data_IF_764698406760
#
_entry.id   IF_764698406760
#
_cell.length_a   1.000
_cell.length_b   1.000
_cell.length_c   1.000
_cell.angle_alpha   90.00
_cell.angle_beta   90.00
_cell.angle_gamma   90.00
#
_symmetry.space_group_name_H-M   'P 1'
#
loop_
_entity.id
_entity.type
_entity.pdbx_description
1 polymer ?
#
# COMPACT_ATOMS: atom_id res chain seq x y z
N UNK A 1 23.61 15.03 -2.29
CA UNK A 1 23.28 15.98 -1.39
C UNK A 1 23.54 16.13 0.02
N UNK A 2 24.73 16.79 0.82
CA UNK A 2 24.72 16.01 1.87
C UNK A 2 23.34 16.27 2.83
N UNK A 3 23.00 15.10 4.11
CA UNK A 3 21.81 15.45 4.63
C UNK A 3 21.83 17.06 5.57
N UNK A 4 22.90 17.68 5.87
CA UNK A 4 22.94 18.67 6.46
C UNK A 4 22.74 19.83 5.57
N UNK A 5 22.37 20.12 3.93
CA UNK A 5 21.65 20.46 3.20
C UNK A 5 20.44 20.53 3.34
N UNK A 6 20.06 19.03 3.42
CA UNK A 6 18.36 18.81 3.30
C UNK A 6 18.06 19.24 4.60
N UNK A 7 18.41 18.97 5.93
CA UNK A 7 18.33 19.46 6.96
C UNK A 7 17.77 20.86 7.30
N UNK A 8 18.99 21.85 6.35
CA UNK A 8 18.93 23.21 6.13
C UNK A 8 17.76 23.64 5.41
N UNK A 9 17.03 23.06 4.36
CA UNK A 9 16.43 23.60 3.56
C UNK A 9 14.71 23.46 4.46
N UNK A 10 14.74 21.90 5.24
CA UNK A 10 13.52 21.55 5.43
C UNK A 10 13.27 22.54 6.83
N UNK A 11 14.46 23.00 7.65
CA UNK A 11 14.33 23.91 8.36
C UNK A 11 14.32 25.71 7.94
N UNK A 12 14.67 25.91 7.03
CA UNK A 12 14.69 27.04 6.15
C UNK A 12 13.11 27.19 5.63
N UNK A 13 12.68 26.21 5.13
CA UNK A 13 11.26 25.92 4.89
C UNK A 13 10.34 26.44 6.00
N UNK A 14 10.50 25.33 6.94
CA UNK A 14 9.45 25.73 8.07
C UNK A 14 10.11 26.95 8.63
N UNK A 15 10.68 27.80 8.38
CA UNK A 15 11.20 29.09 9.14
C UNK A 15 10.20 29.96 8.22
N UNK A 16 10.36 29.91 6.94
CA UNK A 16 9.65 30.61 5.81
C UNK A 16 8.51 30.50 5.81
N UNK A 17 7.68 29.14 6.27
CA UNK A 17 6.64 29.38 6.66
C UNK A 17 5.76 29.74 7.72
N UNK A 18 6.65 29.97 8.89
CA UNK A 18 6.27 30.09 10.24
C UNK A 18 6.10 32.11 10.07
N UNK A 19 7.21 32.69 9.15
CA UNK A 19 7.19 33.90 9.00
C UNK A 19 5.83 33.94 7.97
N UNK A 20 5.10 33.48 7.03
CA UNK A 20 3.29 33.45 6.56
C UNK A 20 2.48 33.79 7.41
N UNK A 21 2.30 33.47 8.76
CA UNK A 21 1.89 33.41 9.78
C UNK A 21 0.70 34.59 10.14
N UNK A 22 0.88 35.69 8.82
CA UNK A 22 -0.16 36.63 9.23
C UNK A 22 -0.88 36.48 8.44
N UNK A 23 -1.48 34.90 7.87
CA UNK A 23 -2.59 35.07 6.93
C UNK A 23 -3.09 33.65 7.55
N UNK A 24 -4.34 33.41 7.93
CA UNK A 24 -4.81 32.23 8.50
C UNK A 24 -4.35 30.18 7.86
N UNK A 25 -3.56 30.56 7.39
CA UNK A 25 -2.89 29.10 7.30
C UNK A 25 -2.56 27.92 8.02
N UNK A 26 -3.67 27.01 7.88
CA UNK A 26 -3.67 26.22 9.09
C UNK A 26 -2.19 25.03 8.56
N UNK A 27 -1.46 24.97 9.76
CA UNK A 27 -0.34 24.12 8.89
C UNK A 27 -0.27 22.54 9.96
N UNK A 28 -0.42 21.78 9.32
CA UNK A 28 -1.26 20.01 10.22
C UNK A 28 0.20 19.52 9.26
N UNK A 29 0.75 18.45 10.08
CA UNK A 29 1.59 17.39 9.74
C UNK A 29 1.70 16.31 10.93
N UNK A 30 2.95 15.34 10.17
CA UNK A 30 3.57 14.75 10.93
C UNK A 30 5.14 14.71 11.02
N UNK A 31 5.79 14.47 12.00
CA UNK A 31 7.29 14.58 12.05
C UNK A 31 7.72 12.72 12.43
N UNK A 32 8.34 12.01 12.01
CA UNK A 32 8.31 10.87 12.32
C UNK A 32 9.93 9.92 12.31
N UNK A 33 10.53 10.25 13.68
CA UNK A 33 12.12 9.72 14.05
C UNK A 33 11.88 8.26 14.02
N UNK A 34 12.28 7.56 13.29
CA UNK A 34 12.54 6.01 13.21
C UNK A 34 14.01 5.14 13.57
N UNK A 35 14.37 4.43 14.46
CA UNK A 35 15.56 3.69 14.18
C UNK A 35 15.02 2.31 14.15
N UNK A 36 15.80 1.45 13.35
CA UNK A 36 15.45 0.05 13.02
C UNK A 36 16.86 -0.50 13.03
N UNK A 37 16.81 -1.99 13.29
CA UNK A 37 17.99 -2.58 12.49
C UNK A 37 17.06 -4.21 12.10
N UNK A 38 17.89 -4.25 11.32
CA UNK A 38 17.58 -5.48 10.89
C UNK A 38 18.86 -6.42 10.15
N UNK A 39 18.41 -7.41 9.53
CA UNK A 39 19.55 -8.10 8.63
C UNK A 39 19.29 -8.32 7.31
N UNK A 40 19.34 -7.65 6.13
CA UNK A 40 19.28 -7.96 4.87
C UNK A 40 19.30 -8.89 4.65
N UNK A 41 18.18 -9.20 3.53
CA UNK A 41 17.79 -10.83 3.02
C UNK A 41 18.69 -10.98 2.09
N UNK A 42 19.41 -10.05 1.26
CA UNK A 42 20.10 -10.42 -0.01
C UNK A 42 21.71 -10.43 0.75
N UNK A 43 22.11 -9.68 1.38
CA UNK A 43 23.47 -9.88 1.58
C UNK A 43 23.81 -10.34 3.15
N UNK A 44 22.79 -10.60 3.87
CA UNK A 44 22.91 -11.49 4.99
C UNK A 44 23.89 -10.31 6.23
N UNK A 45 23.34 -9.35 5.77
CA UNK A 45 24.40 -8.05 6.90
C UNK A 45 23.46 -7.77 7.65
N UNK A 46 24.09 -7.42 9.15
CA UNK A 46 23.12 -6.30 9.64
C UNK A 46 23.17 -5.37 9.06
N UNK A 47 22.12 -4.60 9.43
CA UNK A 47 21.62 -3.33 9.30
C UNK A 47 21.10 -2.41 10.52
N UNK A 48 22.02 -1.26 10.35
CA UNK A 48 20.92 -0.08 11.70
C UNK A 48 20.49 1.09 10.89
N UNK A 49 19.24 1.39 10.58
CA UNK A 49 18.72 2.04 9.83
C UNK A 49 18.15 3.44 10.61
N UNK A 50 18.71 4.74 10.79
CA UNK A 50 18.40 5.81 11.16
C UNK A 50 17.72 6.79 10.51
N UNK A 51 15.79 6.57 10.29
CA UNK A 51 14.97 8.13 9.35
C UNK A 51 14.25 8.68 10.28
N UNK A 52 14.13 9.53 9.04
CA UNK A 52 13.41 10.92 9.53
C UNK A 52 12.61 11.15 8.44
N UNK A 53 11.27 10.99 8.94
CA UNK A 53 10.20 11.12 7.72
C UNK A 53 9.33 12.24 8.11
N UNK A 54 8.78 13.12 6.82
CA UNK A 54 8.03 14.23 7.07
C UNK A 54 6.92 14.41 6.72
N UNK A 55 5.91 14.81 6.89
CA UNK A 55 4.56 14.62 5.69
C UNK A 55 3.84 16.19 6.42
N UNK A 56 3.62 17.18 5.31
CA UNK A 56 2.74 18.38 5.79
C UNK A 56 1.74 18.12 5.24
N UNK A 57 1.01 19.54 5.03
CA UNK A 57 -0.53 19.99 4.98
C UNK A 57 -0.88 21.42 5.45
N UNK A 58 -0.81 21.91 4.33
CA UNK A 58 -0.76 23.41 4.31
C UNK A 58 -2.25 23.62 3.86
N UNK A 59 -3.31 24.32 4.48
CA UNK A 59 -4.70 24.61 4.20
C UNK A 59 -5.01 26.03 4.39
N UNK A 60 -6.00 26.79 3.84
CA UNK A 60 -6.68 28.04 4.23
C UNK A 60 -5.65 28.87 4.25
N UNK A 61 -4.65 28.86 2.95
CA UNK A 61 -4.10 29.69 2.47
C UNK A 61 -4.74 31.08 1.66
N UNK A 62 -5.67 30.86 1.20
CA UNK A 62 -6.44 31.86 0.59
C UNK A 62 -8.06 32.10 1.33
N UNK A 63 -8.15 33.47 1.19
CA UNK A 63 -9.67 33.74 2.10
C UNK A 63 -11.09 32.68 1.34
N UNK A 64 -10.78 31.96 0.04
CA UNK A 64 -11.68 30.68 -0.45
C UNK A 64 -11.35 29.25 -0.03
N UNK A 65 -10.56 29.07 0.78
CA UNK A 65 -9.71 27.91 1.55
C UNK A 65 -9.90 27.25 0.05
N UNK A 66 -9.28 27.41 -1.62
CA UNK A 66 -9.02 26.76 -2.63
C UNK A 66 -7.89 25.87 -2.68
N UNK A 67 -6.62 27.11 -2.20
CA UNK A 67 -5.12 26.67 -2.21
C UNK A 67 -4.71 25.75 -1.17
N UNK A 68 -4.09 24.67 -1.44
CA UNK A 68 -3.45 23.84 -0.44
C UNK A 68 -2.25 23.17 -0.89
N UNK A 69 -1.43 22.88 0.18
CA UNK A 69 -0.24 22.56 -0.06
C UNK A 69 0.16 20.97 0.68
N UNK A 70 0.32 19.85 -0.01
CA UNK A 70 0.67 18.65 0.24
C UNK A 70 2.54 18.90 0.00
N UNK A 71 2.97 17.38 1.41
CA UNK A 71 4.50 17.23 1.03
C UNK A 71 4.43 15.79 2.01
N UNK A 72 5.68 15.34 1.35
CA UNK A 72 5.40 13.74 1.94
C UNK A 72 7.48 13.37 1.55
N UNK A 73 8.17 13.26 2.34
CA UNK A 73 9.66 12.92 1.87
C UNK A 73 10.18 11.84 3.15
N UNK A 74 11.61 11.59 3.31
CA UNK A 74 12.26 10.87 4.25
C UNK A 74 13.73 10.94 3.85
N UNK A 75 14.73 11.05 4.62
CA UNK A 75 15.57 11.07 4.65
C UNK A 75 16.27 9.96 5.88
N UNK A 76 16.96 8.94 5.09
CA UNK A 76 17.76 7.68 5.61
C UNK A 76 18.91 7.47 6.07
N UNK A 77 19.55 6.87 6.71
CA UNK A 77 21.06 6.89 6.67
C UNK A 77 21.31 5.44 7.85
N UNK A 78 22.51 4.42 6.86
CA UNK A 78 22.72 3.19 7.47
C UNK A 78 23.90 3.66 8.25
N UNK A 79 23.35 3.69 9.55
CA UNK A 79 24.44 4.09 10.89
C UNK A 79 25.63 2.57 10.76
N UNK A 80 24.86 1.47 11.07
CA UNK A 80 26.30 0.68 10.71
C UNK A 80 27.49 0.45 10.24
N UNK A 81 26.28 0.35 9.04
CA UNK A 81 27.49 0.12 7.64
C UNK A 81 28.24 1.27 6.52
N UNK A 82 27.39 2.89 7.23
CA UNK A 82 27.68 3.89 7.04
C UNK A 82 27.64 4.64 5.35
N UNK A 83 26.73 3.41 5.09
CA UNK A 83 25.97 3.79 3.00
C UNK A 83 25.13 5.06 3.36
N UNK A 84 25.67 5.42 2.43
CA UNK A 84 25.09 7.10 3.03
C UNK A 84 23.95 7.35 2.45
N UNK A 85 23.45 8.92 2.92
CA UNK A 85 22.20 9.48 2.87
C UNK A 85 21.35 9.13 1.91
N UNK A 86 20.03 8.77 2.33
CA UNK A 86 19.37 7.91 1.12
C UNK A 86 17.88 8.97 1.41
N UNK A 87 17.57 9.68 0.21
CA UNK A 87 16.71 11.43 0.38
C UNK A 87 15.62 10.30 -0.48
N UNK A 88 14.29 10.58 -0.32
CA UNK A 88 13.38 10.19 -1.11
C UNK A 88 12.13 11.53 -1.01
N UNK A 89 12.02 11.97 -2.06
CA UNK A 89 10.57 13.08 -2.03
C UNK A 89 9.37 11.92 -2.49
N UNK A 90 8.57 11.97 -1.76
CA UNK A 90 7.55 10.62 -2.40
C UNK A 90 6.32 11.74 -3.00
N UNK A 91 6.15 12.82 -2.75
CA UNK A 91 5.28 13.76 -3.25
C UNK A 91 5.39 15.16 -2.93
N UNK A 92 5.20 16.34 -3.12
CA UNK A 92 4.92 17.66 -3.26
C UNK A 92 4.24 18.59 -4.20
N UNK A 93 3.04 18.62 -3.78
CA UNK A 93 2.20 19.10 -5.44
C UNK A 93 1.18 20.46 -4.26
N UNK A 94 1.42 21.38 -4.85
CA UNK A 94 -0.29 22.57 -4.86
C UNK A 94 -1.72 22.16 -5.18
N UNK A 95 -2.70 21.65 -4.74
CA UNK A 95 -4.23 22.17 -5.49
C UNK A 95 -4.42 23.24 -5.34
N UNK A 96 -5.66 23.45 -6.45
CA UNK A 96 -6.05 24.39 -6.52
C UNK A 96 -7.55 23.95 -6.40
N UNK A 97 -8.65 23.62 -5.87
CA UNK A 97 -9.73 23.16 -5.44
C UNK A 97 -11.03 24.04 -6.04
N UNK A 98 -11.88 23.43 -6.86
CA UNK A 98 -13.37 23.97 -7.11
C UNK A 98 -13.25 25.39 -7.96
N UNK A 99 -12.30 25.50 -8.86
CA UNK A 99 -12.32 26.51 -9.91
C UNK A 99 -13.64 26.49 -10.42
N UNK A 100 -14.41 27.74 -11.21
CA UNK A 100 -15.67 28.14 -11.33
C UNK A 100 -16.95 26.53 -10.90
N UNK A 101 -16.63 26.02 -9.38
CA UNK A 101 -17.50 25.19 -9.13
C UNK A 101 -17.32 24.03 -9.40
N UNK A 102 -16.71 24.16 -10.14
CA UNK A 102 -16.18 22.21 -11.35
C UNK A 102 -14.46 22.14 -11.84
N UNK A 103 -13.94 22.75 -11.60
CA UNK A 103 -12.43 22.02 -11.99
C UNK A 103 -11.65 21.92 -10.56
N UNK A 104 -10.72 21.34 -10.60
CA UNK A 104 -9.59 20.95 -9.44
C UNK A 104 -8.41 20.71 -10.16
N UNK A 105 -7.09 21.57 -9.36
CA UNK A 105 -6.44 21.65 -10.37
C UNK A 105 -5.04 21.41 -9.40
N UNK A 106 -4.09 20.11 -10.17
CA UNK A 106 -3.10 20.05 -9.07
C UNK A 106 -2.02 20.12 -10.07
N UNK A 107 -0.62 20.59 -9.36
CA UNK A 107 0.98 20.64 -9.99
C UNK A 107 2.15 20.44 -8.79
N UNK A 108 2.68 19.54 -9.23
CA UNK A 108 4.18 19.48 -8.63
C UNK A 108 4.29 17.76 -8.59
N UNK A 109 5.17 17.10 -8.17
CA UNK A 109 4.71 15.54 -7.56
C UNK A 109 4.08 15.06 -7.03
N UNK A 110 3.52 14.24 -7.76
CA UNK A 110 2.26 13.35 -7.59
C UNK A 110 2.04 11.95 -7.80
N UNK A 111 1.23 11.00 -6.83
CA UNK A 111 0.79 10.08 -7.33
C UNK A 111 -0.21 9.86 -8.01
N UNK A 112 -0.49 9.42 -9.14
CA UNK A 112 -1.85 9.25 -9.59
C UNK A 112 -2.03 8.08 -10.17
N UNK A 113 -3.29 7.36 -9.79
CA UNK A 113 -3.71 6.33 -9.81
C UNK A 113 -5.27 6.23 -10.66
N UNK A 114 -4.79 5.32 -11.70
CA UNK A 114 -6.56 5.07 -12.74
C UNK A 114 -6.93 3.51 -12.88
N UNK A 115 -7.75 3.26 -12.99
CA UNK A 115 -7.76 1.35 -12.98
C UNK A 115 -6.97 0.81 -14.50
N UNK A 116 -6.25 1.56 -15.67
CA UNK A 116 -5.63 1.48 -16.28
C UNK A 116 -4.24 1.31 -16.06
N UNK A 117 -3.78 1.91 -14.96
CA UNK A 117 -2.59 2.26 -14.42
C UNK A 117 -2.40 3.29 -13.65
N UNK A 118 -0.96 3.04 -13.05
CA UNK A 118 -0.71 4.43 -11.60
C UNK A 118 0.90 4.96 -12.57
N UNK A 119 1.16 6.00 -11.94
CA UNK A 119 2.41 7.00 -11.74
C UNK A 119 2.71 7.95 -10.98
N UNK A 120 3.97 8.01 -10.42
CA UNK A 120 4.48 9.14 -9.72
C UNK A 120 5.20 10.25 -10.55
N UNK A 121 4.10 11.24 -10.59
CA UNK A 121 4.70 11.92 -12.07
C UNK A 121 4.68 13.69 -11.29
N UNK A 122 5.95 14.14 -11.68
CA UNK A 122 6.18 15.57 -11.73
C UNK A 122 5.55 16.19 -12.71
N UNK A 123 4.12 16.77 -12.58
CA UNK A 123 3.71 17.00 -13.66
C UNK A 123 2.07 17.94 -13.12
N UNK A 124 1.29 17.52 -13.64
CA UNK A 124 -0.41 18.56 -13.74
C UNK A 124 -1.48 16.93 -13.48
N UNK A 125 -2.18 17.69 -12.84
CA UNK A 125 -3.55 16.96 -12.87
C UNK A 125 -4.84 17.48 -13.10
N UNK A 126 -5.98 17.54 -13.91
CA UNK A 126 -7.11 18.13 -13.72
C UNK A 126 -8.36 17.15 -13.59
N UNK A 127 -9.12 17.76 -12.22
CA UNK A 127 -10.23 16.96 -12.43
C UNK A 127 -11.36 17.95 -12.99
N UNK A 128 -12.59 17.06 -13.76
CA UNK A 128 -13.54 18.04 -13.91
C UNK A 128 -14.61 17.30 -13.34
N UNK A 129 -15.46 18.26 -12.51
CA UNK A 129 -16.78 17.36 -11.56
C UNK A 129 -18.28 17.88 -11.84
N UNK A 130 -19.05 17.17 -11.64
CA UNK A 130 -20.19 18.17 -11.48
C UNK A 130 -20.69 18.42 -13.20
N UNK A 131 -20.24 17.09 -13.70
CA UNK A 131 -20.78 16.92 -15.40
C UNK A 131 -21.90 16.22 -15.34
N UNK A 132 -23.07 16.40 -14.65
CA UNK A 132 -24.16 15.51 -14.44
C UNK A 132 -23.56 14.59 -13.71
N UNK A 133 -24.38 13.11 -13.64
CA UNK A 133 -23.62 11.99 -12.19
C UNK A 133 -21.89 11.67 -13.07
N UNK A 134 -21.12 12.44 -14.14
CA UNK A 134 -20.08 11.44 -14.61
C UNK A 134 -18.93 13.14 -14.49
N UNK A 135 -17.51 12.52 -13.55
CA UNK A 135 -16.62 13.36 -13.11
C UNK A 135 -15.47 12.62 -14.68
N UNK A 136 -14.77 13.77 -14.71
CA UNK A 136 -13.54 13.19 -15.99
C UNK A 136 -12.04 13.80 -14.86
N UNK A 137 -10.84 13.34 -15.71
CA UNK A 137 -9.60 13.26 -15.15
C UNK A 137 -8.48 13.05 -16.24
N UNK A 138 -7.90 14.02 -16.25
CA UNK A 138 -6.66 14.11 -16.91
C UNK A 138 -5.32 14.16 -16.41
N UNK A 139 -4.49 13.70 -16.64
CA UNK A 139 -2.88 13.58 -15.86
C UNK A 139 -1.93 13.65 -16.92
N UNK A 140 -0.40 14.14 -16.88
CA UNK A 140 0.66 14.20 -17.35
C UNK A 140 1.93 14.84 -16.49
N UNK A 141 3.02 14.23 -16.83
CA UNK A 141 4.12 14.55 -16.85
C UNK A 141 5.48 14.05 -16.75
N UNK A 142 6.62 14.17 -16.29
CA UNK A 142 7.71 13.44 -16.29
C UNK A 142 7.54 12.19 -15.25
N UNK A 143 7.41 11.02 -15.66
CA UNK A 143 7.44 10.03 -14.31
C UNK A 143 8.31 10.07 -13.84
N UNK A 144 8.69 9.46 -12.05
CA UNK A 144 9.47 9.45 -11.13
C UNK A 144 9.90 8.15 -10.84
N UNK A 145 10.53 7.76 -11.07
CA UNK A 145 11.39 6.07 -10.68
C UNK A 145 12.50 6.47 -10.11
N UNK A 146 12.39 5.76 -8.49
CA UNK A 146 13.02 5.38 -7.39
C UNK A 146 14.17 4.32 -7.70
N UNK A 147 15.29 4.29 -7.60
CA UNK A 147 16.01 3.57 -7.99
C UNK A 147 16.85 2.90 -6.20
N UNK A 148 17.38 2.49 -6.07
CA UNK A 148 18.26 1.29 -4.62
C UNK A 148 18.57 3.07 -4.15
N UNK A 149 19.60 3.93 -4.88
CA UNK A 149 20.18 4.79 -4.44
C UNK A 149 19.75 6.50 -4.48
N UNK A 150 18.30 6.41 -4.39
CA UNK A 150 17.16 7.60 -4.78
C UNK A 150 16.94 7.09 -6.20
N UNK A 151 16.51 8.73 -6.48
CA UNK A 151 15.64 9.03 -7.63
C UNK A 151 16.57 8.53 -9.17
N UNK A 152 16.24 7.67 -9.85
CA UNK A 152 16.76 7.29 -11.09
C UNK A 152 16.43 8.76 -12.23
N UNK A 153 17.65 9.16 -12.56
CA UNK A 153 17.15 10.20 -13.58
C UNK A 153 16.94 9.67 -14.88
N UNK A 154 15.53 9.83 -15.25
CA UNK A 154 15.51 9.14 -16.83
C UNK A 154 14.79 10.86 -17.50
N UNK A 155 15.69 11.57 -18.31
CA UNK A 155 15.40 12.93 -18.94
C UNK A 155 13.83 12.40 -20.20
N UNK A 156 13.54 11.77 -20.24
CA UNK A 156 12.30 11.14 -21.65
C UNK A 156 11.30 10.30 -21.06
N UNK A 157 11.17 9.89 -19.78
CA UNK A 157 10.04 9.17 -19.11
C UNK A 157 9.12 10.25 -18.76
N UNK A 158 7.80 9.92 -19.16
CA UNK A 158 7.19 10.43 -19.50
C UNK A 158 5.48 9.63 -18.74
N UNK A 159 4.58 10.03 -18.34
CA UNK A 159 3.29 9.38 -17.67
C UNK A 159 1.95 10.40 -18.46
N UNK A 160 0.79 9.38 -19.25
CA UNK A 160 -0.02 10.39 -19.26
C UNK A 160 -1.60 9.51 -18.90
N UNK A 161 -2.52 10.00 -18.93
CA UNK A 161 -3.80 9.08 -18.22
C UNK A 161 -5.07 10.22 -18.39
N UNK A 162 -5.72 9.24 -18.92
CA UNK A 162 -7.13 10.39 -19.07
C UNK A 162 -8.29 9.18 -18.13
N UNK A 163 -9.02 9.66 -17.17
CA UNK A 163 -10.45 9.23 -16.39
C UNK A 163 -11.81 9.55 -16.59
N UNK A 164 -12.52 8.54 -16.92
CA UNK A 164 -14.23 8.96 -17.10
C UNK A 164 -14.68 8.30 -15.50
N UNK A 165 -15.19 9.02 -14.65
CA UNK A 165 -16.04 8.57 -13.35
C UNK A 165 -17.58 8.58 -13.40
N UNK A 166 -18.30 7.60 -13.06
CA UNK A 166 -19.33 7.63 -12.55
C UNK A 166 -19.72 7.38 -11.10
N UNK A 167 -20.12 7.98 -9.91
CA UNK A 167 -19.85 7.88 -8.52
C UNK A 167 -21.88 8.19 -8.31
N UNK A 168 -21.86 7.04 -7.33
CA UNK A 168 -23.03 7.19 -6.19
C UNK A 168 -24.45 7.30 -7.65
N UNK A 169 -24.12 6.70 -8.89
CA UNK A 169 -25.89 7.18 -9.98
C UNK A 169 -26.72 5.60 -9.36
N UNK A 170 -27.44 6.06 -8.93
CA UNK A 170 -28.01 4.14 -9.00
C UNK A 170 -27.46 3.18 -8.02
N UNK A 171 -26.52 3.70 -6.93
CA UNK A 171 -25.69 2.97 -6.28
C UNK A 171 -25.07 2.37 -7.19
N UNK A 172 -24.58 2.76 -8.23
CA UNK A 172 -23.66 2.33 -9.08
C UNK A 172 -22.15 3.12 -9.18
N UNK A 173 -20.72 2.81 -8.87
CA UNK A 173 -20.01 3.33 -9.20
C UNK A 173 -19.10 2.71 -10.41
N UNK A 174 -18.53 3.27 -11.33
CA UNK A 174 -17.56 2.82 -12.12
C UNK A 174 -16.54 3.97 -12.47
N UNK A 175 -15.35 3.30 -13.09
CA UNK A 175 -14.53 4.15 -14.04
C UNK A 175 -14.03 3.46 -14.93
N UNK A 176 -13.67 4.30 -15.92
CA UNK A 176 -12.85 3.71 -17.18
C UNK A 176 -11.97 5.12 -17.61
N UNK A 177 -10.74 3.94 -18.10
CA UNK A 177 -9.57 4.76 -18.15
C UNK A 177 -8.25 4.09 -18.84
N UNK A 178 -7.76 5.17 -19.53
CA UNK A 178 -6.46 4.80 -20.53
C UNK A 178 -5.25 5.71 -19.58
N UNK A 179 -4.38 4.71 -20.06
CA UNK A 179 -2.75 5.37 -19.56
C UNK A 179 -1.54 4.94 -20.45
N UNK A 180 -0.70 5.32 -20.18
CA UNK A 180 0.43 5.56 -21.33
C UNK A 180 1.49 6.08 -20.36
N UNK A 181 2.52 4.79 -20.68
CA UNK A 181 3.78 5.50 -20.05
C UNK A 181 5.21 5.53 -21.14
N UNK A 182 6.18 6.35 -21.39
CA UNK A 182 7.16 6.67 -21.64
C UNK A 182 8.36 6.32 -20.69
N UNK A 183 9.49 5.32 -20.74
CA UNK A 183 11.13 5.63 -20.23
C UNK A 183 11.42 6.09 -21.28
N UNK A 184 13.39 6.16 -21.24
CA UNK A 184 14.22 6.61 -22.20
C UNK A 184 14.25 5.73 -23.60
N UNK A 185 13.50 4.29 -23.68
CA UNK A 185 13.78 3.88 -24.80
C UNK A 185 12.58 3.49 -25.38
N UNK A 186 11.56 3.92 -24.95
CA UNK A 186 10.07 4.34 -25.91
C UNK A 186 9.10 4.08 -25.02
N UNK A 187 8.02 3.46 -25.38
CA UNK A 187 6.88 3.17 -25.12
C UNK A 187 6.50 1.87 -24.28
N UNK A 188 6.75 2.09 -22.96
CA UNK A 188 6.58 1.45 -22.02
C UNK A 188 5.50 0.69 -21.38
N UNK A 189 4.39 1.15 -21.28
CA UNK A 189 3.33 1.02 -21.27
C UNK A 189 2.42 1.48 -22.11
N UNK A 190 1.19 0.78 -22.27
CA UNK A 190 0.00 1.48 -23.00
C UNK A 190 -1.58 0.22 -22.45
N UNK A 191 -2.11 1.01 -21.79
CA UNK A 191 -3.41 0.15 -20.94
C UNK A 191 -4.27 0.83 -20.89
N UNK A 192 -5.89 0.23 -21.40
CA UNK A 192 -6.91 0.36 -21.05
C UNK A 192 -7.29 -0.05 -19.79
N UNK A 193 -7.95 0.44 -18.49
CA UNK A 193 -8.63 -0.42 -17.67
C UNK A 193 -9.82 0.61 -17.50
N UNK A 194 -10.88 -0.53 -16.25
CA UNK A 194 -11.93 -0.58 -15.78
C UNK A 194 -12.13 -0.72 -14.75
N UNK A 195 -13.33 0.19 -13.53
CA UNK A 195 -13.46 -0.78 -12.29
C UNK A 195 -15.33 -0.77 -12.31
N UNK A 196 -15.68 -2.00 -11.51
CA UNK A 196 -17.43 -1.58 -11.53
C UNK A 196 -17.97 -1.77 -10.29
N UNK A 197 -18.67 -1.34 -9.55
CA UNK A 197 -19.17 -1.60 -8.30
C UNK A 197 -20.93 -1.38 -8.37
N UNK A 198 -22.00 -2.28 -7.96
CA UNK A 198 -22.99 -2.05 -7.67
C UNK A 198 -23.60 -2.89 -6.41
N UNK A 199 -24.37 -1.94 -5.98
CA UNK A 199 -25.05 -2.41 -4.64
C UNK A 199 -26.61 -2.41 -5.15
N UNK A 200 -26.83 -3.82 -5.18
CA UNK A 200 -28.75 -4.15 -4.98
C UNK A 200 -28.38 -4.97 -4.03
N UNK A 201 -29.78 -4.31 -3.40
CA UNK A 201 -30.51 -4.95 -1.92
C UNK A 201 -29.50 -5.77 -1.05
N UNK A 202 -28.83 -7.14 -1.11
CA UNK A 202 -28.72 -8.07 -0.27
C UNK A 202 -26.96 -8.14 -1.05
N UNK A 203 -26.82 -7.83 -1.85
CA UNK A 203 -25.53 -8.04 -2.87
C UNK A 203 -24.96 -6.90 -2.98
N UNK A 204 -23.81 -7.49 -3.35
CA UNK A 204 -22.90 -6.23 -4.03
C UNK A 204 -21.75 -6.79 -5.02
N UNK A 205 -21.52 -6.07 -6.64
CA UNK A 205 -21.15 -6.75 -7.51
C UNK A 205 -20.01 -5.70 -7.64
N UNK A 206 -18.75 -6.44 -7.77
CA UNK A 206 -17.62 -5.76 -8.23
C UNK A 206 -16.92 -6.04 -9.65
N UNK A 207 -15.85 -5.87 -10.22
CA UNK A 207 -15.06 -5.91 -11.53
C UNK A 207 -13.76 -4.62 -11.30
N UNK A 208 -12.76 -5.18 -11.51
CA UNK A 208 -11.73 -4.52 -11.95
C UNK A 208 -10.91 -5.07 -13.33
N UNK A 209 -11.01 -4.76 -14.23
CA UNK A 209 -9.72 -5.08 -15.16
C UNK A 209 -8.77 -4.07 -16.09
N UNK A 210 -7.85 -4.68 -16.40
CA UNK A 210 -6.39 -3.87 -17.27
C UNK A 210 -6.40 -4.84 -18.12
N UNK A 211 -6.68 -4.27 -19.27
CA UNK A 211 -5.87 -4.82 -20.57
C UNK A 211 -4.71 -4.04 -21.02
N UNK A 212 -3.73 -4.89 -21.53
CA UNK A 212 -2.61 -4.44 -22.23
C UNK A 212 -2.38 -4.30 -23.51
N UNK A 213 -2.28 -3.19 -24.56
CA UNK A 213 -3.06 -3.08 -25.75
C UNK A 213 -1.14 -3.17 -26.33
N UNK A 214 -0.38 -3.39 -26.10
CA UNK A 214 0.98 -3.94 -26.34
C UNK A 214 0.99 -5.29 -26.72
N UNK A 215 0.44 -6.07 -25.62
CA UNK A 215 0.24 -7.53 -25.62
C UNK A 215 -0.75 -8.32 -25.86
N UNK A 216 -1.55 -7.44 -26.18
CA UNK A 216 -3.24 -7.73 -26.21
C UNK A 216 -3.45 -9.10 -25.07
N UNK A 217 -3.34 -8.62 -23.76
CA UNK A 217 -3.79 -9.41 -23.12
C UNK A 217 -4.38 -8.34 -21.89
N UNK A 218 -5.53 -9.31 -20.68
CA UNK A 218 -5.74 -8.62 -19.59
C UNK A 218 -4.95 -9.32 -18.70
N UNK A 219 -4.02 -8.05 -18.32
CA UNK A 219 -2.84 -8.11 -16.98
C UNK A 219 -3.49 -8.27 -15.60
N UNK A 220 -4.43 -7.60 -16.09
CA UNK A 220 -5.61 -8.23 -14.07
C UNK A 220 -6.99 -8.36 -14.94
N UNK A 221 -7.96 -9.20 -14.40
CA UNK A 221 -9.14 -9.69 -14.19
C UNK A 221 -9.92 -9.56 -12.92
N UNK A 222 -10.50 -9.22 -12.24
CA UNK A 222 -11.45 -9.49 -10.77
C UNK A 222 -12.31 -9.64 -11.08
N UNK A 223 -13.41 -9.89 -10.54
CA UNK A 223 -14.87 -10.65 -10.72
C UNK A 223 -14.82 -10.89 -9.30
N UNK A 224 -16.07 -10.28 -8.56
CA UNK A 224 -16.63 -10.69 -7.39
C UNK A 224 -17.98 -10.21 -7.16
N UNK A 225 -18.71 -11.32 -5.98
CA UNK A 225 -20.00 -11.02 -5.64
C UNK A 225 -19.84 -10.91 -4.11
N UNK A 226 -20.25 -10.03 -3.45
CA UNK A 226 -20.60 -10.35 -1.96
C UNK A 226 -22.06 -10.22 -1.79
N UNK A 227 -22.62 -11.35 -0.81
CA UNK A 227 -23.81 -11.08 -0.84
C UNK A 227 -23.62 -10.97 1.11
N UNK A 228 -24.83 -10.86 1.51
CA UNK A 228 -25.46 -10.10 2.74
C UNK A 228 -26.53 -10.49 3.04
N UNK A 229 -26.64 -11.86 3.71
CA UNK A 229 -28.11 -12.32 4.09
C UNK A 229 -28.28 -12.32 5.13
N UNK A 230 -27.60 -11.66 6.07
CA UNK A 230 -28.00 -10.81 7.84
C UNK A 230 -27.04 -10.01 7.72
N UNK A 231 -26.66 -9.26 8.78
CA UNK A 231 -25.78 -7.89 9.10
C UNK A 231 -24.89 -8.62 9.73
N UNK A 232 -24.64 -9.60 9.99
CA UNK A 232 -23.67 -10.24 10.68
C UNK A 232 -22.71 -11.20 9.75
N UNK A 233 -23.31 -11.72 8.24
CA UNK A 233 -22.53 -12.89 7.61
C UNK A 233 -22.67 -11.82 6.26
N UNK A 234 -21.14 -12.22 6.22
CA UNK A 234 -20.70 -12.19 4.67
C UNK A 234 -20.34 -13.09 4.27
N UNK A 235 -21.15 -13.40 2.57
CA UNK A 235 -20.30 -14.30 1.73
C UNK A 235 -19.76 -13.57 0.69
N UNK A 236 -18.47 -14.07 0.33
CA UNK A 236 -17.64 -13.55 -1.00
C UNK A 236 -17.46 -14.53 -1.76
N UNK A 237 -17.47 -14.40 -2.54
CA UNK A 237 -16.64 -15.41 -4.12
C UNK A 237 -16.38 -14.44 -5.29
N UNK A 238 -15.02 -14.39 -5.57
CA UNK A 238 -14.55 -13.76 -6.75
C UNK A 238 -13.40 -14.87 -7.25
N UNK A 239 -13.45 -14.55 -8.67
CA UNK A 239 -12.20 -14.96 -9.77
C UNK A 239 -11.70 -14.04 -9.76
N UNK A 240 -10.23 -14.48 -9.90
CA UNK A 240 -9.40 -13.28 -10.12
C UNK A 240 -8.17 -13.90 -11.05
N UNK A 241 -7.92 -13.33 -12.00
CA UNK A 241 -7.22 -13.45 -13.36
C UNK A 241 -5.99 -12.52 -13.51
N UNK A 242 -4.65 -13.08 -13.30
CA UNK A 242 -3.69 -12.17 -13.82
C UNK A 242 -2.24 -12.62 -14.89
N UNK A 243 -2.25 -11.80 -15.89
CA UNK A 243 -0.90 -12.19 -16.51
C UNK A 243 -0.35 -10.65 -16.63
N UNK A 244 1.30 -11.64 -15.44
CA UNK A 244 1.92 -10.20 -15.60
C UNK A 244 2.55 -10.01 -16.65
N UNK A 245 2.32 -8.71 -17.02
CA UNK A 245 3.56 -8.26 -18.02
C UNK A 245 4.13 -7.07 -17.62
N UNK A 246 5.58 -7.04 -18.20
CA UNK A 246 6.84 -6.29 -17.97
C UNK A 246 6.66 -4.91 -18.86
N UNK A 247 7.00 -4.10 -18.17
CA UNK A 247 7.41 -2.73 -19.34
C UNK A 247 8.19 -3.24 -20.27
N UNK A 248 7.48 -2.80 -21.24
CA UNK A 248 7.83 -3.52 -23.12
C UNK A 248 9.66 -3.15 -23.18
N UNK A 249 10.36 -1.90 -22.59
CA UNK A 249 11.35 -1.74 -22.58
C UNK A 249 12.19 -2.31 -21.56
N UNK A 250 11.85 -2.95 -20.61
CA UNK A 250 12.30 -3.66 -19.87
C UNK A 250 13.06 -5.05 -20.02
N UNK A 251 13.92 -5.66 -19.52
CA UNK A 251 14.90 -6.62 -19.82
C UNK A 251 13.76 -7.88 -19.43
N UNK A 252 13.08 -7.56 -18.97
CA UNK A 252 12.56 -8.46 -17.99
C UNK A 252 10.91 -8.64 -18.93
N UNK A 253 10.74 -8.05 -20.31
CA UNK A 253 9.37 -8.18 -21.21
C UNK A 253 10.03 -9.27 -22.01
N UNK A 254 11.11 -10.05 -22.36
CA UNK A 254 11.16 -10.98 -22.91
C UNK A 254 10.91 -12.58 -22.56
N UNK A 255 10.81 -12.20 -21.12
CA UNK A 255 10.15 -13.57 -20.21
C UNK A 255 8.72 -13.76 -20.39
N UNK A 256 8.78 -14.85 -20.57
CA UNK A 256 7.18 -15.53 -20.60
C UNK A 256 6.76 -15.49 -19.20
N UNK A 257 5.55 -14.98 -18.41
CA UNK A 257 4.85 -15.44 -17.56
C UNK A 257 3.87 -15.81 -17.61
N UNK A 258 3.97 -16.92 -16.73
CA UNK A 258 2.67 -17.68 -17.06
C UNK A 258 1.54 -17.34 -15.88
N UNK A 259 -0.02 -17.49 -16.63
CA UNK A 259 -1.08 -16.75 -16.33
C UNK A 259 -1.52 -17.46 -14.80
N UNK A 260 -1.63 -16.69 -13.91
CA UNK A 260 -2.49 -16.87 -13.09
C UNK A 260 -3.86 -16.65 -12.69
N UNK A 261 -4.77 -17.73 -12.12
CA UNK A 261 -6.01 -17.87 -12.02
C UNK A 261 -6.13 -17.83 -10.28
N UNK A 262 -7.54 -17.76 -9.58
CA UNK A 262 -7.78 -17.91 -8.68
C UNK A 262 -8.91 -17.70 -8.51
N UNK A 263 -9.87 -18.57 -7.50
CA UNK A 263 -11.51 -19.00 -7.51
C UNK A 263 -11.64 -18.54 -6.23
N UNK A 264 -11.58 -17.41 -5.36
CA UNK A 264 -11.89 -17.78 -3.87
C UNK A 264 -13.61 -18.05 -3.50
N UNK A 265 -13.52 -18.34 -2.09
CA UNK A 265 -15.13 -18.58 -1.87
C UNK A 265 -14.62 -18.18 -0.15
N UNK A 266 -15.40 -17.46 0.62
CA UNK A 266 -14.96 -16.45 1.70
C UNK A 266 -16.27 -16.46 2.70
N UNK A 267 -16.28 -16.70 3.92
CA UNK A 267 -17.45 -16.53 4.77
C UNK A 267 -16.68 -15.96 6.00
N UNK A 268 -17.29 -14.60 6.32
CA UNK A 268 -16.86 -13.69 7.50
C UNK A 268 -18.60 -13.80 8.43
N UNK A 269 -17.98 -14.30 9.93
CA UNK A 269 -19.47 -14.31 9.96
C UNK A 269 -18.79 -13.27 11.77
N UNK A 270 -19.83 -12.69 12.59
CA UNK A 270 -19.90 -11.87 13.42
C UNK A 270 -20.67 -12.76 14.60
N UNK A 271 -20.15 -13.38 15.40
CA UNK A 271 -20.94 -14.38 16.38
C UNK A 271 -21.37 -13.25 16.86
N UNK A 272 -20.71 -11.78 17.35
CA UNK A 272 -21.44 -11.26 18.12
C UNK A 272 -20.36 -9.89 18.32
N UNK A 273 -20.38 -9.05 19.33
CA UNK A 273 -19.64 -8.03 19.23
C UNK A 273 -18.29 -8.59 20.05
N UNK A 274 -17.83 -9.37 20.09
CA UNK A 274 -16.30 -10.07 21.21
C UNK A 274 -16.34 -11.07 19.96
N UNK A 275 -16.56 -11.70 19.19
CA UNK A 275 -16.57 -13.05 18.49
C UNK A 275 -16.55 -12.73 17.58
N UNK A 276 -15.65 -12.85 16.05
CA UNK A 276 -16.08 -13.18 14.61
C UNK A 276 -14.86 -14.24 14.28
N UNK A 277 -15.60 -14.68 13.07
CA UNK A 277 -14.65 -16.31 12.49
C UNK A 277 -14.89 -15.58 11.47
N UNK A 278 -13.60 -16.08 10.50
CA UNK A 278 -13.91 -15.83 9.05
C UNK A 278 -12.74 -17.57 8.73
N UNK A 279 -13.77 -17.95 7.63
CA UNK A 279 -13.16 -19.14 6.75
C UNK A 279 -13.36 -18.95 5.00
N UNK A 280 -11.83 -19.23 4.54
CA UNK A 280 -11.56 -18.78 2.90
C UNK A 280 -11.19 -20.26 2.62
N UNK A 281 -11.30 -20.51 1.47
CA UNK A 281 -10.86 -21.54 0.13
C UNK A 281 -10.41 -20.73 -0.94
N UNK A 282 -9.38 -20.57 -1.23
CA UNK A 282 -8.92 -20.59 -2.69
C UNK A 282 -8.50 -21.76 -3.49
N UNK A 283 -8.94 -21.92 -4.52
CA UNK A 283 -8.16 -23.04 -5.35
C UNK A 283 -7.31 -22.20 -6.50
N UNK A 284 -6.04 -22.10 -6.68
CA UNK A 284 -4.88 -21.30 -7.77
C UNK A 284 -4.75 -22.27 -8.61
N UNK A 285 -4.27 -21.29 -9.62
CA UNK A 285 -4.15 -22.27 -11.38
C UNK A 285 -3.01 -21.34 -12.07
N UNK A 286 -1.85 -22.36 -12.18
CA UNK A 286 -0.73 -21.46 -13.03
C UNK A 286 -0.41 -22.41 -13.90
N UNK A 287 -0.53 -21.20 -15.16
CA UNK A 287 -0.13 -21.28 -16.35
C UNK A 287 -1.12 -22.16 -17.52
N UNK A 288 -1.09 -22.87 -18.05
CA UNK A 288 -1.56 -23.61 -19.20
C UNK A 288 -2.27 -24.99 -18.59
N UNK A 289 -1.32 -25.77 -17.63
CA UNK A 289 -1.66 -27.28 -17.14
C UNK A 289 -2.40 -26.98 -15.61
N UNK A 290 -2.58 -28.47 -15.37
CA UNK A 290 -2.93 -28.89 -14.19
C UNK A 290 -2.34 -28.17 -12.75
N UNK A 291 -1.39 -27.75 -13.33
CA UNK A 291 -0.91 -27.46 -11.98
C UNK A 291 -1.54 -26.07 -11.26
N UNK A 292 -1.94 -26.34 -9.86
CA UNK A 292 -2.66 -25.97 -8.25
C UNK A 292 -2.16 -25.64 -7.31
N UNK A 293 -3.28 -24.82 -6.72
CA UNK A 293 -2.61 -25.05 -5.30
C UNK A 293 -4.08 -24.81 -4.79
N UNK A 294 -4.55 -25.66 -3.61
CA UNK A 294 -5.29 -25.14 -2.51
C UNK A 294 -4.97 -24.12 -1.23
N UNK A 295 -5.81 -23.20 -0.84
CA UNK A 295 -5.24 -22.61 0.28
C UNK A 295 -6.34 -22.53 1.30
N UNK A 296 -6.59 -22.88 2.06
CA UNK A 296 -7.69 -23.00 3.43
C UNK A 296 -6.66 -21.62 4.16
N UNK A 297 -7.76 -21.15 4.34
CA UNK A 297 -7.84 -20.24 5.85
C UNK A 297 -8.84 -19.71 7.09
N UNK A 298 -8.66 -19.65 7.86
CA UNK A 298 -9.51 -19.72 9.07
C UNK A 298 -9.11 -18.79 9.66
N UNK A 299 -9.78 -17.72 10.62
CA UNK A 299 -9.53 -16.39 11.23
C UNK A 299 -10.46 -16.71 12.38
N UNK A 300 -10.33 -16.06 13.79
CA UNK A 300 -11.08 -15.73 14.89
C UNK A 300 -10.35 -14.34 15.69
N UNK A 301 -11.33 -13.12 16.11
CA UNK A 301 -11.27 -12.59 16.40
C UNK A 301 -11.94 -12.41 17.52
N UNK A 302 -11.35 -12.90 18.82
CA UNK A 302 -11.66 -13.17 20.43
C UNK A 302 -11.31 -11.11 21.03
N UNK A 303 -12.80 -10.65 21.66
CA UNK A 303 -12.75 -9.56 22.68
C UNK A 303 -13.03 -10.09 23.98
N UNK A 304 -12.35 -11.22 24.83
CA UNK A 304 -12.65 -11.21 26.01
C UNK A 304 -12.91 -9.92 26.98
N UNK A 305 -12.49 -9.18 27.05
CA UNK A 305 -12.61 -7.71 27.78
C UNK A 305 -12.40 -6.80 26.82
N UNK A 306 -13.09 -5.27 27.06
CA UNK A 306 -12.44 -4.01 26.12
C UNK A 306 -11.66 -4.10 25.88
N UNK A 307 -10.54 -4.06 26.79
CA UNK A 307 -9.04 -3.69 26.41
C UNK A 307 -8.20 -5.08 26.15
N UNK A 308 -8.85 -6.11 25.59
CA UNK A 308 -8.13 -7.12 25.40
C UNK A 308 -8.69 -7.92 24.17
N UNK A 309 -7.74 -7.81 22.78
CA UNK A 309 -8.00 -8.61 21.22
C UNK A 309 -7.04 -9.22 21.24
N UNK A 310 -7.24 -10.65 21.07
CA UNK A 310 -7.10 -11.66 20.41
C UNK A 310 -6.96 -11.89 18.96
N UNK A 311 -6.02 -12.25 18.12
CA UNK A 311 -6.51 -12.56 16.72
C UNK A 311 -5.72 -13.94 16.54
N UNK A 312 -6.77 -15.16 16.45
CA UNK A 312 -6.06 -16.80 15.99
C UNK A 312 -6.08 -16.57 14.29
N UNK A 313 -5.12 -16.95 13.59
CA UNK A 313 -5.35 -17.10 12.20
C UNK A 313 -4.56 -18.58 12.11
N UNK A 314 -5.08 -19.17 11.44
CA UNK A 314 -4.37 -20.74 10.44
C UNK A 314 -4.86 -20.51 9.19
N UNK A 315 -3.56 -21.02 8.14
CA UNK A 315 -3.57 -21.55 6.92
C UNK A 315 -2.93 -22.50 6.65
N UNK A 316 -3.25 -23.11 5.35
CA UNK A 316 -2.49 -24.31 4.66
C UNK A 316 -2.97 -23.93 3.63
N UNK A 317 -1.64 -24.27 2.65
CA UNK A 317 -1.18 -24.41 1.30
C UNK A 317 -0.54 -25.47 0.78
N UNK A 318 -1.43 -26.34 -0.06
CA UNK A 318 -0.99 -27.87 -0.73
C UNK A 318 -0.81 -27.32 -2.87
N UNK A 319 0.10 -28.00 -3.20
CA UNK A 319 0.17 -28.01 -4.61
C UNK A 319 1.89 -27.29 -5.20
N UNK A 320 1.37 -26.17 -6.20
CA UNK A 320 2.24 -25.97 -6.49
C UNK A 320 3.08 -25.20 -6.22
N UNK A 321 4.71 -25.04 -5.89
CA UNK A 321 5.56 -24.22 -5.05
C UNK A 321 5.48 -24.60 -3.87
N UNK A 322 4.97 -26.17 -3.22
CA UNK A 322 5.07 -26.73 -2.22
C UNK A 322 4.12 -26.44 -1.01
N UNK A 323 4.17 -26.98 0.13
CA UNK A 323 3.14 -27.31 0.74
C UNK A 323 3.51 -26.28 2.34
N UNK A 324 2.45 -25.35 2.76
CA UNK A 324 2.88 -24.58 3.64
C UNK A 324 1.16 -24.86 4.87
N UNK A 325 1.76 -25.02 6.18
CA UNK A 325 0.65 -25.14 7.61
C UNK A 325 1.26 -23.79 8.60
N UNK A 326 0.31 -23.29 8.56
CA UNK A 326 0.65 -22.31 9.70
C UNK A 326 -0.35 -21.96 10.62
N UNK A 327 -0.07 -21.29 11.75
CA UNK A 327 -0.99 -20.22 11.98
C UNK A 327 -0.06 -19.22 13.16
N UNK A 328 -0.91 -18.45 13.71
CA UNK A 328 -0.24 -16.95 14.29
C UNK A 328 -1.47 -17.15 15.54
N UNK A 329 -0.90 -16.71 16.68
CA UNK A 329 -1.70 -15.91 17.34
C UNK A 329 -1.03 -14.49 18.08
N UNK A 330 -2.10 -13.46 17.67
CA UNK A 330 -1.94 -11.98 18.20
C UNK A 330 -2.87 -11.27 19.34
N UNK A 331 -1.93 -10.82 19.73
CA UNK A 331 -2.69 -10.24 21.29
C UNK A 331 -2.25 -8.87 21.55
N UNK A 332 -3.29 -7.82 21.74
CA UNK A 332 -3.32 -6.40 21.53
C UNK A 332 -3.66 -6.29 23.31
N UNK A 333 -2.85 -5.77 24.24
CA UNK A 333 -4.16 -5.52 25.43
C UNK A 333 -3.71 -3.65 25.64
N UNK A 334 -4.62 -3.00 26.26
CA UNK A 334 -4.41 -1.67 26.73
C UNK A 334 -4.70 -1.39 28.04
N UNK A 335 -4.20 -1.51 28.60
CA UNK A 335 -4.20 -1.49 30.52
C UNK A 335 -4.98 0.03 30.36
N UNK A 336 -4.44 1.46 29.85
CA UNK A 336 -4.21 2.39 29.85
C UNK A 336 -5.03 3.07 28.87
N UNK A 337 -5.23 4.35 28.49
CA UNK A 337 -5.53 4.90 27.34
C UNK A 337 -4.23 5.10 26.71
N UNK A 338 -2.90 5.43 27.45
CA UNK A 338 -2.25 6.12 26.39
C UNK A 338 -1.34 4.77 26.15
N UNK A 339 -1.47 3.62 26.85
CA UNK A 339 -0.66 2.53 26.75
C UNK A 339 -1.06 1.48 25.75
N UNK A 340 -0.64 0.84 24.76
CA UNK A 340 -0.93 -0.41 24.14
C UNK A 340 0.34 -1.31 23.70
N UNK A 341 0.14 -2.53 24.43
CA UNK A 341 1.03 -3.44 24.71
C UNK A 341 0.34 -4.65 23.32
N UNK A 342 1.58 -5.27 22.94
CA UNK A 342 0.77 -6.34 21.76
C UNK A 342 1.93 -7.30 21.77
N UNK A 343 1.71 -8.09 21.82
CA UNK A 343 2.36 -9.80 21.36
C UNK A 343 1.95 -10.58 20.19
N UNK A 344 2.78 -11.41 19.60
CA UNK A 344 2.49 -12.50 18.93
C UNK A 344 3.75 -13.64 18.56
N UNK A 345 2.40 -14.70 18.40
CA UNK A 345 3.58 -15.86 17.74
C UNK A 345 3.03 -16.40 16.41
N UNK A 346 4.01 -16.29 15.25
CA UNK A 346 3.37 -17.32 14.18
C UNK A 346 5.00 -18.51 14.13
N UNK A 347 3.76 -19.43 13.89
CA UNK A 347 4.53 -21.23 13.60
C UNK A 347 4.07 -21.51 12.14
N UNK A 348 5.04 -21.40 11.16
CA UNK A 348 4.81 -22.55 9.86
C UNK A 348 6.09 -23.62 9.67
N UNK A 349 5.03 -24.60 9.13
CA UNK A 349 5.65 -25.55 8.14
C UNK A 349 5.63 -25.74 7.13
N UNK A 350 6.59 -25.94 6.42
CA UNK A 350 6.42 -26.07 4.78
C UNK A 350 7.69 -26.84 4.49
N UNK A 351 7.13 -27.30 2.92
CA UNK A 351 8.56 -28.31 2.17
C UNK A 351 8.69 -26.80 1.20
N UNK A 352 10.02 -26.80 0.97
CA UNK A 352 10.32 -25.88 -0.27
C UNK A 352 10.18 -26.53 -1.62
N UNK A 353 11.13 -28.08 -1.95
CA UNK A 353 10.48 -28.86 -2.82
C UNK A 353 9.93 -30.01 -2.51
N UNK A 354 9.54 -31.03 -2.96
CA UNK A 354 9.54 -32.75 -2.70
C UNK A 354 10.41 -33.58 -2.27
N UNK A 355 11.57 -33.07 -2.46
CA UNK A 355 13.01 -34.00 -2.57
C UNK A 355 13.60 -33.20 -0.55
N UNK A 356 13.06 -31.72 -0.68
CA UNK A 356 13.42 -31.58 1.00
C UNK A 356 12.51 -31.82 1.68
N UNK A 357 13.05 -32.10 3.33
CA UNK A 357 11.47 -32.47 4.01
C UNK A 357 11.39 -31.57 5.21
N UNK A 358 10.65 -31.53 5.45
CA UNK A 358 9.65 -30.11 6.06
C UNK A 358 10.76 -29.37 6.78
N UNK A 359 10.59 -27.50 6.59
CA UNK A 359 11.20 -27.14 7.57
C UNK A 359 10.26 -26.42 8.14
N UNK A 360 10.84 -25.74 9.38
CA UNK A 360 9.95 -24.75 10.42
C UNK A 360 10.46 -23.17 10.20
N UNK A 361 9.48 -22.32 10.12
CA UNK A 361 9.79 -20.96 10.52
C UNK A 361 8.78 -20.50 11.48
N UNK A 362 9.66 -19.84 12.74
CA UNK A 362 8.84 -19.28 13.92
C UNK A 362 9.22 -17.85 14.12
N UNK A 363 8.46 -17.06 14.39
CA UNK A 363 8.19 -15.76 14.09
C UNK A 363 7.56 -14.79 15.97
N UNK A 364 8.63 -14.09 16.71
CA UNK A 364 7.80 -13.72 17.96
C UNK A 364 8.57 -12.83 18.01
N UNK A 365 7.39 -12.00 18.60
CA UNK A 365 7.34 -10.44 18.61
C UNK A 365 6.77 -9.48 19.65
N UNK A 366 7.00 -8.78 19.78
CA UNK A 366 6.31 -8.10 21.65
C UNK A 366 6.67 -6.42 20.90
N UNK A 367 5.65 -5.87 20.97
CA UNK A 367 5.20 -4.35 20.62
C UNK A 367 4.76 -4.02 21.54
N UNK A 368 5.02 -2.75 22.08
CA UNK A 368 4.30 -1.53 22.61
C UNK A 368 4.29 0.29 22.19
N UNK A 369 3.49 0.69 22.07
CA UNK A 369 2.72 2.07 22.03
C UNK A 369 2.58 2.54 23.18
N UNK A 370 3.35 3.98 23.33
CA UNK A 370 2.55 5.00 24.46
C UNK A 370 2.26 6.75 23.65
N UNK A 371 1.29 6.63 24.32
CA UNK A 371 0.92 8.31 24.10
C UNK A 371 1.78 9.50 25.06
N UNK A 372 2.30 9.67 24.71
CA UNK A 372 2.86 10.59 25.78
C UNK A 372 2.47 12.36 26.18
N UNK A 373 1.31 12.62 25.16
CA UNK A 373 1.28 13.84 24.46
C UNK A 373 -0.05 13.74 23.82
N UNK A 374 -0.74 14.54 23.63
CA UNK A 374 -1.73 14.55 22.29
C UNK A 374 -0.99 14.99 20.92
N UNK A 375 -0.09 15.51 21.38
CA UNK A 375 0.47 15.31 19.32
C UNK A 375 1.99 14.69 19.46
N UNK A 376 2.46 13.52 20.73
CA UNK A 376 3.30 12.80 20.59
C UNK A 376 3.19 11.93 20.95
N UNK A 377 3.76 10.56 19.88
CA UNK A 377 3.53 9.00 20.55
C UNK A 377 5.09 8.29 20.60
N UNK A 378 5.27 6.88 21.62
CA UNK A 378 6.35 6.59 20.73
C UNK A 378 5.84 5.29 20.62
N UNK A 379 6.92 4.56 19.81
CA UNK A 379 6.33 2.82 19.44
C UNK A 379 7.60 2.35 19.57
N UNK A 380 7.91 0.64 19.90
CA UNK A 380 8.48 -0.19 20.02
C UNK A 380 8.57 -1.62 19.59
N UNK A 381 8.59 -2.21 18.60
CA UNK A 381 8.45 -3.55 17.95
C UNK A 381 9.98 -4.58 17.85
N UNK A 382 9.97 -4.97 18.79
CA UNK A 382 10.91 -6.26 18.92
C UNK A 382 10.75 -7.96 18.26
N UNK A 383 11.37 -8.46 17.32
CA UNK A 383 11.00 -9.45 16.53
C UNK A 383 12.34 -10.23 16.61
N UNK A 384 12.04 -12.16 16.81
CA UNK A 384 12.93 -12.80 16.23
C UNK A 384 12.62 -13.85 15.41
N UNK A 385 12.82 -14.25 14.68
CA UNK A 385 12.52 -14.90 13.41
C UNK A 385 13.59 -15.95 13.47
N UNK A 386 13.44 -17.43 13.64
CA UNK A 386 13.82 -18.72 13.44
C UNK A 386 13.25 -19.40 12.49
N UNK A 387 14.45 -19.60 11.58
CA UNK A 387 13.36 -21.07 10.00
C UNK A 387 15.31 -21.55 9.80
N UNK A 388 15.20 -21.84 8.11
CA UNK A 388 16.40 -22.97 8.05
C UNK A 388 17.65 -22.00 7.77
N UNK A 389 17.25 -20.47 7.37
CA UNK A 389 18.50 -19.90 6.83
C UNK A 389 19.32 -19.01 8.75
N UNK A 390 18.33 -18.70 9.11
CA UNK A 390 19.06 -17.55 10.26
C UNK A 390 17.70 -18.86 11.41
N UNK A 391 19.14 -19.24 12.47
CA UNK A 391 18.74 -19.68 13.75
C UNK A 391 18.11 -18.81 14.90
N UNK A 392 18.26 -17.54 14.93
CA UNK A 392 17.75 -16.82 15.29
C UNK A 392 17.94 -15.09 14.86
N UNK A 393 17.20 -14.34 14.16
CA UNK A 393 17.74 -13.11 14.01
C UNK A 393 16.52 -12.07 14.27
N UNK A 394 16.93 -11.29 15.29
CA UNK A 394 16.53 -10.09 16.35
C UNK A 394 16.63 -9.07 15.09
N UNK A 395 15.04 -8.67 15.45
CA UNK A 395 15.42 -7.42 14.14
C UNK A 395 14.27 -6.64 15.30
N UNK A 396 14.11 -4.97 15.02
CA UNK A 396 13.98 -3.96 15.97
C UNK A 396 13.35 -2.98 15.48
N UNK A 397 12.45 -2.10 15.84
CA UNK A 397 12.44 -0.65 15.63
C UNK A 397 11.43 -0.02 16.64
N UNK A 398 12.28 1.04 16.91
CA UNK A 398 11.41 2.07 17.56
C UNK A 398 11.17 3.06 17.05
N UNK A 399 9.87 4.10 16.76
CA UNK A 399 9.61 5.25 16.36
C UNK A 399 8.64 6.20 17.15
N UNK A 400 9.33 7.73 17.24
CA UNK A 400 8.76 8.84 17.63
C UNK A 400 8.40 9.50 16.73
N UNK A 401 6.74 9.61 16.96
CA UNK A 401 6.01 10.75 16.12
C UNK A 401 5.43 11.38 16.77
N UNK A 402 6.00 13.14 16.08
CA UNK A 402 5.16 14.26 16.57
C UNK A 402 4.24 15.15 15.58
N UNK A 403 2.91 15.20 15.97
CA UNK A 403 1.89 15.47 15.16
C UNK A 403 1.90 16.92 15.64
N UNK A 404 1.77 17.93 14.39
CA UNK A 404 1.27 19.35 14.86
C UNK A 404 0.32 20.18 13.95
#
# INVERSE_FOLDING_TARGET
>A
MTCKRFFCLLAGAAIALASMAAWSAEINGRSSTQYGWFTDIFTGNKEAEFGQYLNLSITKIDMDNKLSFQGSGRVTEDVMNGQGDNGRLYYLYADYGNLYGKVDLRFGRQFVNYAAGSALIDGGKVDLKNVGPIAFSVMGGRNVIFGLNGEASQCRAFAFGVAAFLTGYKNTDAEVSYFMKFDNDGLARDQIGGTFKQYFQSFKFYANTRFDMPSETFTELLTGVKYFPMADLILTTEWYQSYPTFDSTSIYSIFAVDRYQEALLRADYAINDKISINVGYTRQFYGEGNDGSDVFEAGCRLRPLQKLLVNLAFDRNNGYGGNLSGGSIDVTYTPIKPLELAAGIQYDVYAFDRTTGNETARKYWLGGKYRLSKSTSTSIRLEDNDNAQYKSDWQGRVVVNYDF
#
